data_IF_856978024953
#
_entry.id   IF_856978024953
#
_cell.length_a   1.000
_cell.length_b   1.000
_cell.length_c   1.000
_cell.angle_alpha   90.00
_cell.angle_beta   90.00
_cell.angle_gamma   90.00
#
_symmetry.space_group_name_H-M   'P 1'
#
loop_
_entity.id
_entity.type
_entity.pdbx_description
1 polymer ?
#
# COMPACT_ATOMS: atom_id res chain seq x y z
N UNK A 1 8.59 24.84 12.65
CA UNK A 1 8.75 24.14 11.95
C UNK A 1 8.55 22.56 11.87
N UNK A 2 7.40 21.42 11.22
CA UNK A 2 7.13 20.21 11.66
C UNK A 2 8.42 19.50 10.69
N UNK A 3 8.71 18.56 11.02
CA UNK A 3 9.57 17.74 10.04
C UNK A 3 9.49 16.11 10.34
N UNK A 4 9.94 15.43 9.83
CA UNK A 4 9.64 13.95 9.22
C UNK A 4 10.40 13.74 10.17
N UNK A 5 10.51 12.96 11.79
CA UNK A 5 10.97 11.95 12.71
C UNK A 5 11.74 10.61 12.04
N UNK A 6 12.73 10.88 11.50
CA UNK A 6 13.23 9.90 10.86
C UNK A 6 14.11 9.00 11.72
N UNK A 7 13.95 7.87 11.37
CA UNK A 7 14.74 6.41 12.37
C UNK A 7 16.31 6.22 11.70
N UNK A 8 16.91 5.68 12.49
CA UNK A 8 18.46 5.73 12.11
C UNK A 8 18.44 4.38 11.12
N UNK A 9 17.81 3.43 11.38
CA UNK A 9 17.65 2.22 10.56
C UNK A 9 16.39 1.75 10.45
N UNK A 10 16.39 0.33 9.67
CA UNK A 10 15.63 -0.23 9.65
C UNK A 10 14.71 -1.10 10.49
N UNK A 11 15.83 -1.50 11.51
CA UNK A 11 15.84 -2.53 12.92
C UNK A 11 15.17 -1.42 13.99
N UNK A 12 15.37 0.20 13.82
CA UNK A 12 14.74 0.75 15.19
C UNK A 12 13.37 1.03 14.14
N UNK A 13 12.84 1.17 13.26
CA UNK A 13 12.12 1.73 12.56
C UNK A 13 10.79 0.17 12.86
N UNK A 14 11.05 -0.84 12.51
CA UNK A 14 10.51 -2.55 12.86
C UNK A 14 10.12 -2.36 14.66
N UNK A 15 11.42 -1.92 14.97
CA UNK A 15 10.86 -1.99 16.87
C UNK A 15 9.85 -1.05 17.62
N UNK A 16 10.05 0.12 16.36
CA UNK A 16 9.06 1.07 17.08
C UNK A 16 7.39 0.47 16.33
N UNK A 17 7.65 -0.41 15.21
CA UNK A 17 6.67 -0.34 14.81
C UNK A 17 5.94 -1.74 15.32
N UNK A 18 6.47 -2.57 16.21
CA UNK A 18 5.99 -3.65 16.29
C UNK A 18 4.75 -3.37 17.27
N UNK A 19 3.88 -4.99 16.79
CA UNK A 19 2.41 -5.15 17.56
C UNK A 19 1.99 -3.56 17.35
N UNK A 20 1.59 -2.82 16.20
CA UNK A 20 1.01 -2.13 16.03
C UNK A 20 0.40 -1.93 15.02
N UNK A 21 -0.05 -0.99 14.06
CA UNK A 21 -0.67 -0.82 12.68
C UNK A 21 0.38 -0.21 11.75
N UNK A 22 1.15 0.97 12.16
CA UNK A 22 2.23 1.43 11.62
C UNK A 22 3.16 0.23 11.17
N UNK A 23 3.73 0.80 9.86
CA UNK A 23 4.50 -0.12 9.27
C UNK A 23 5.76 0.43 8.85
N UNK A 24 6.82 -0.23 8.72
CA UNK A 24 8.14 0.58 8.45
C UNK A 24 8.30 1.25 6.70
N UNK A 25 8.12 2.75 6.88
CA UNK A 25 8.19 3.07 5.44
C UNK A 25 9.76 3.75 5.06
N UNK A 26 10.60 3.23 4.13
CA UNK A 26 11.65 3.06 3.91
C UNK A 26 12.04 3.69 2.99
N UNK A 27 12.55 5.22 2.70
CA UNK A 27 12.63 6.03 1.35
C UNK A 27 13.57 6.16 1.03
N UNK A 28 13.88 5.33 0.32
CA UNK A 28 15.23 5.72 -0.88
C UNK A 28 15.60 6.32 -1.36
N UNK A 29 16.98 6.95 -1.38
CA UNK A 29 17.21 8.93 -2.05
C UNK A 29 18.36 8.88 -2.72
N UNK A 30 18.99 9.36 -3.93
CA UNK A 30 20.48 9.78 -4.33
C UNK A 30 20.74 11.04 -4.02
N UNK A 31 22.30 11.04 -3.61
CA UNK A 31 22.56 12.35 -3.71
C UNK A 31 22.62 12.73 -5.27
N UNK A 32 22.41 13.89 -5.58
CA UNK A 32 22.38 14.62 -7.03
C UNK A 32 21.34 13.70 -8.25
N UNK A 33 20.55 13.11 -7.53
CA UNK A 33 19.24 12.81 -8.20
C UNK A 33 18.23 14.14 -8.48
N UNK A 34 17.79 14.73 -9.12
CA UNK A 34 16.70 15.56 -9.15
C UNK A 34 15.84 15.05 -8.71
N UNK A 35 14.95 13.99 -8.87
CA UNK A 35 13.41 13.41 -8.55
C UNK A 35 14.07 13.18 -6.57
N UNK A 36 14.92 12.46 -6.45
CA UNK A 36 15.11 12.39 -5.06
C UNK A 36 15.04 13.89 -4.17
N UNK A 37 16.07 15.15 -4.65
CA UNK A 37 15.95 16.37 -4.06
C UNK A 37 14.53 17.31 -4.32
N UNK A 38 13.97 17.04 -4.93
CA UNK A 38 12.15 16.92 -5.53
C UNK A 38 11.56 16.65 -4.08
N UNK A 39 11.68 15.12 -3.98
CA UNK A 39 10.61 14.59 -3.05
C UNK A 39 11.38 14.77 -1.42
N UNK A 40 12.33 15.30 -1.41
CA UNK A 40 12.62 15.73 -0.01
C UNK A 40 12.64 16.84 0.35
N UNK A 41 12.97 17.97 -0.86
CA UNK A 41 12.65 19.22 -0.17
C UNK A 41 11.06 20.01 -0.62
N UNK A 42 10.47 19.53 -1.41
CA UNK A 42 9.15 19.73 -1.75
C UNK A 42 7.97 19.05 -1.69
N UNK A 43 8.22 18.03 -1.07
CA UNK A 43 6.94 16.65 -1.15
C UNK A 43 7.15 16.59 0.28
N UNK A 44 8.32 16.19 1.08
CA UNK A 44 8.46 15.82 2.49
C UNK A 44 8.58 16.73 3.29
N UNK A 45 8.08 18.32 3.11
CA UNK A 45 7.94 19.33 3.65
C UNK A 45 6.73 20.01 3.74
N UNK A 46 6.35 19.17 3.26
CA UNK A 46 4.55 19.45 3.35
C UNK A 46 3.82 18.73 4.35
N UNK A 47 3.37 19.61 5.31
CA UNK A 47 2.86 19.54 6.83
C UNK A 47 2.28 18.57 7.05
N UNK A 48 1.03 18.13 5.59
CA UNK A 48 -0.10 16.93 5.35
C UNK A 48 0.37 15.92 4.92
N UNK A 49 1.62 15.77 4.71
CA UNK A 49 2.72 14.95 3.81
C UNK A 49 3.28 14.83 4.96
N UNK A 50 3.78 15.28 5.97
CA UNK A 50 4.30 14.69 7.23
C UNK A 50 3.52 14.14 8.07
N UNK A 51 2.53 15.01 8.35
CA UNK A 51 1.58 14.59 9.79
C UNK A 51 1.02 12.95 9.14
N UNK A 52 0.57 13.09 7.79
CA UNK A 52 0.14 11.21 7.57
C UNK A 52 1.14 10.23 7.46
N UNK A 53 2.86 10.91 7.08
CA UNK A 53 4.14 9.69 7.48
C UNK A 53 3.76 9.17 8.75
N UNK A 54 3.67 10.02 9.54
CA UNK A 54 3.89 9.86 11.03
C UNK A 54 3.18 9.66 11.64
N UNK A 55 1.58 9.42 11.31
CA UNK A 55 0.75 8.58 11.45
C UNK A 55 0.29 7.94 11.32
N UNK A 56 0.94 7.41 10.09
CA UNK A 56 0.63 5.88 9.46
C UNK A 56 1.60 5.12 9.10
N UNK A 57 3.35 5.38 9.13
CA UNK A 57 4.10 4.91 9.17
C UNK A 57 5.72 5.21 10.06
N UNK A 58 6.46 4.22 9.95
CA UNK A 58 7.65 4.34 10.88
C UNK A 58 8.58 4.65 9.58
N UNK A 59 9.20 6.06 9.65
CA UNK A 59 9.66 6.75 8.29
C UNK A 59 11.76 6.30 8.70
N UNK A 60 11.91 5.80 7.87
CA UNK A 60 13.27 5.29 7.99
C UNK A 60 14.22 6.04 6.49
N UNK A 61 15.13 7.39 6.29
CA UNK A 61 15.36 7.55 5.04
C UNK A 61 17.06 6.63 4.74
N UNK A 62 17.11 5.89 3.65
CA UNK A 62 18.49 5.33 2.83
C UNK A 62 18.74 6.39 1.56
N UNK A 63 19.95 6.51 2.39
CA UNK A 63 20.75 7.35 1.21
C UNK A 63 21.65 6.09 0.51
N UNK A 64 21.30 5.76 -1.04
CA UNK A 64 21.98 4.40 -1.96
C UNK A 64 23.18 4.66 -1.97
N UNK A 65 24.15 6.12 -2.45
CA UNK A 65 25.47 5.99 -1.91
C UNK A 65 26.20 5.69 -0.87
N UNK A 66 25.36 5.79 0.19
CA UNK A 66 26.14 5.52 1.27
C UNK A 66 25.63 4.36 2.12
N UNK A 67 24.75 3.27 1.78
CA UNK A 67 23.83 2.04 2.34
C UNK A 67 23.73 1.41 0.96
N UNK A 68 24.85 1.25 0.21
CA UNK A 68 24.89 0.42 -1.37
C UNK A 68 23.74 -1.15 -0.50
N UNK A 69 24.19 -1.89 0.44
CA UNK A 69 23.90 -3.32 0.75
C UNK A 69 22.67 -2.60 1.18
N UNK A 70 21.54 -2.33 1.41
CA UNK A 70 20.20 -2.49 2.00
C UNK A 70 19.96 -1.90 0.12
N UNK A 71 19.63 -0.91 -0.19
CA UNK A 71 19.61 -1.10 -1.95
C UNK A 71 19.50 -2.32 -2.40
N UNK A 72 20.80 -2.68 -2.55
CA UNK A 72 20.93 -4.66 -3.09
C UNK A 72 19.43 -5.02 -2.66
N UNK A 73 19.44 -5.34 -1.16
CA UNK A 73 18.57 -6.17 -0.42
C UNK A 73 17.16 -6.07 -1.36
N UNK A 74 16.92 -4.53 -0.96
CA UNK A 74 15.43 -3.97 -1.39
C UNK A 74 15.62 -4.31 -2.85
N UNK A 75 16.48 -4.02 -3.83
CA UNK A 75 16.77 -4.25 -5.42
C UNK A 75 16.21 -2.94 -5.94
N UNK A 76 16.51 -1.71 -5.21
CA UNK A 76 16.12 -0.70 -5.45
C UNK A 76 17.21 -0.15 -6.83
N UNK A 77 16.29 -0.33 -8.00
CA UNK A 77 17.29 0.57 -8.87
C UNK A 77 17.16 1.63 -9.72
N UNK A 78 16.08 2.68 -8.67
CA UNK A 78 15.52 4.01 -8.87
C UNK A 78 15.44 5.08 -8.25
N UNK A 79 15.70 6.08 -7.72
CA UNK A 79 15.47 7.26 -6.89
C UNK A 79 14.61 8.27 -7.32
N UNK A 80 13.78 8.91 -6.53
CA UNK A 80 13.55 8.00 -5.25
C UNK A 80 12.66 6.57 -5.13
N UNK A 81 12.73 6.34 -4.32
CA UNK A 81 12.14 4.78 -4.19
C UNK A 81 11.21 4.59 -2.72
N UNK A 82 10.27 4.23 -2.65
CA UNK A 82 9.29 4.01 -1.37
C UNK A 82 9.17 2.54 -0.71
N UNK A 83 9.20 1.88 0.20
CA UNK A 83 9.48 0.64 0.21
C UNK A 83 8.50 0.75 1.77
N UNK A 84 7.41 -0.08 1.88
CA UNK A 84 6.55 -0.41 2.96
C UNK A 84 6.96 -2.02 3.31
N UNK A 85 7.45 -2.32 4.71
CA UNK A 85 7.92 -3.38 5.45
C UNK A 85 7.19 -4.11 6.27
N UNK A 86 7.17 -5.29 6.35
CA UNK A 86 6.66 -6.18 7.70
C UNK A 86 7.70 -5.99 8.78
N UNK A 87 6.95 -6.55 9.52
CA UNK A 87 7.95 -6.75 11.03
C UNK A 87 9.05 -7.29 10.82
N UNK A 88 9.08 -8.36 10.03
CA UNK A 88 10.75 -8.81 9.68
C UNK A 88 11.29 -8.86 8.88
N UNK A 89 11.46 -7.21 8.03
CA UNK A 89 12.05 -6.14 6.98
C UNK A 89 11.89 -7.07 6.06
N UNK A 90 10.66 -7.59 5.22
CA UNK A 90 10.29 -7.90 4.09
C UNK A 90 9.42 -6.75 3.05
N UNK A 91 9.66 -6.55 2.26
CA UNK A 91 8.75 -5.63 1.61
C UNK A 91 7.48 -6.20 1.17
N UNK A 92 6.77 -5.33 1.31
CA UNK A 92 4.96 -5.79 0.99
C UNK A 92 4.80 -4.82 -0.09
N UNK A 93 4.97 -3.50 0.03
CA UNK A 93 4.69 -2.55 -0.96
C UNK A 93 5.73 -1.94 -1.51
N UNK A 94 5.44 -1.52 -2.64
CA UNK A 94 6.32 -0.37 -3.46
C UNK A 94 6.01 1.02 -4.34
N UNK A 95 6.79 1.89 -4.12
CA UNK A 95 6.67 2.51 -5.45
C UNK A 95 7.38 3.15 -5.52
N UNK A 96 8.41 3.58 -7.02
CA UNK A 96 8.97 4.00 -7.79
C UNK A 96 9.19 5.67 -8.26
N UNK A 97 10.16 6.55 -8.13
CA UNK A 97 9.77 7.98 -9.10
C UNK A 97 9.20 8.99 -8.06
N UNK A 98 8.87 10.42 -8.48
CA UNK A 98 8.58 11.44 -7.86
C UNK A 98 7.27 11.20 -8.08
N UNK A 99 6.53 11.63 -7.33
CA UNK A 99 4.94 11.95 -7.35
C UNK A 99 4.88 13.54 -6.45
N UNK A 100 3.94 14.35 -6.65
CA UNK A 100 3.72 15.70 -6.23
C UNK A 100 3.32 15.48 -5.03
N UNK A 101 3.14 16.19 -4.24
CA UNK A 101 2.25 16.33 -2.66
C UNK A 101 1.17 16.07 -2.88
N UNK A 102 0.04 16.48 -3.61
CA UNK A 102 -1.11 15.96 -4.05
C UNK A 102 -1.72 14.70 -3.77
N UNK A 103 -0.48 13.79 -5.14
CA UNK A 103 -0.98 12.43 -4.84
C UNK A 103 0.19 11.75 -4.27
N UNK A 104 0.81 12.28 -3.01
CA UNK A 104 1.66 11.43 -2.21
C UNK A 104 0.89 10.73 -1.17
N UNK A 105 -0.09 11.40 -0.23
CA UNK A 105 -0.63 11.10 0.42
C UNK A 105 -2.01 9.96 -0.09
N UNK A 106 -2.93 9.99 -1.28
CA UNK A 106 -3.52 8.74 -1.62
C UNK A 106 -2.44 7.35 -2.23
N UNK A 107 -1.65 7.82 -2.25
CA UNK A 107 -0.51 6.67 -2.79
C UNK A 107 -0.01 6.03 -1.72
N UNK A 108 0.32 6.84 -0.67
CA UNK A 108 0.54 6.23 0.94
C UNK A 108 -0.65 5.03 1.46
N UNK A 109 -1.89 5.88 1.42
CA UNK A 109 -3.10 5.18 1.77
C UNK A 109 -3.50 4.52 1.41
N UNK A 110 -3.13 3.71 -0.64
CA UNK A 110 -3.30 2.92 -0.98
C UNK A 110 -2.15 1.61 -0.76
N UNK A 111 -1.12 2.36 -0.51
CA UNK A 111 0.42 1.05 0.16
C UNK A 111 0.49 0.41 1.47
N UNK A 112 -0.58 1.55 2.28
CA UNK A 112 -0.87 0.84 3.38
C UNK A 112 -2.23 -0.22 3.63
N UNK A 113 -2.82 0.01 2.95
CA UNK A 113 -4.21 -1.19 2.65
C UNK A 113 -3.99 -2.38 1.83
N UNK A 114 -2.89 -2.22 0.89
CA UNK A 114 -2.43 -3.22 0.16
C UNK A 114 -1.25 -4.01 1.14
N UNK A 115 -0.16 -3.63 2.14
CA UNK A 115 0.09 -4.26 2.92
C UNK A 115 -0.50 -4.65 4.00
N UNK A 116 -1.32 -4.20 4.29
CA UNK A 116 -2.21 -4.86 5.14
C UNK A 116 -3.16 -6.25 5.13
N UNK A 117 -3.35 -5.96 3.33
CA UNK A 117 -3.80 -6.86 2.90
C UNK A 117 -3.34 -8.29 2.66
N UNK A 118 -2.34 -7.61 2.24
CA UNK A 118 -1.08 -9.16 2.06
C UNK A 118 -0.83 -9.14 3.80
N UNK A 119 -0.40 -8.74 4.38
CA UNK A 119 -0.46 -9.44 5.95
C UNK A 119 -1.69 -10.02 6.45
N UNK A 120 -3.22 -10.07 5.69
CA UNK A 120 -4.34 -10.82 6.20
C UNK A 120 -5.04 -9.66 7.35
N UNK A 121 -4.96 -8.58 7.31
CA UNK A 121 -5.23 -7.51 8.21
C UNK A 121 -6.54 -6.61 7.56
N UNK A 122 -7.26 -8.18 6.85
CA UNK A 122 -8.50 -7.39 6.18
C UNK A 122 -9.17 -6.13 6.53
N UNK A 123 -9.48 -6.30 7.45
CA UNK A 123 -10.60 -4.96 8.01
C UNK A 123 -9.84 -3.59 7.86
N UNK A 124 -8.46 -3.80 8.40
CA UNK A 124 -7.40 -2.70 8.10
C UNK A 124 -7.58 -1.96 6.88
N UNK A 125 -7.26 -3.17 5.70
CA UNK A 125 -7.02 -3.08 4.71
C UNK A 125 -8.13 -2.40 3.61
N UNK A 126 -9.28 -2.69 4.46
CA UNK A 126 -11.29 -2.26 3.68
C UNK A 126 -11.26 -0.72 4.44
N UNK A 127 -10.60 -0.59 5.64
CA UNK A 127 -10.67 1.10 5.88
C UNK A 127 -9.94 1.86 5.20
N UNK A 128 -8.38 1.79 4.86
CA UNK A 128 -7.83 2.35 4.21
C UNK A 128 -8.27 2.48 2.65
N UNK A 129 -8.49 1.46 1.63
CA UNK A 129 -9.18 1.47 0.90
C UNK A 129 -10.59 2.43 0.81
N UNK A 130 -11.39 2.32 1.49
CA UNK A 130 -12.60 2.92 1.73
C UNK A 130 -11.98 4.38 1.77
N UNK A 131 -11.39 4.80 3.07
CA UNK A 131 -11.29 6.61 3.01
C UNK A 131 -10.28 6.82 1.37
N UNK A 132 -9.46 5.86 1.26
CA UNK A 132 -8.98 6.40 -0.33
C UNK A 132 -9.92 6.81 -1.43
N UNK A 133 -11.01 5.77 -1.77
CA UNK A 133 -12.10 6.29 -2.32
C UNK A 133 -13.21 7.07 -1.86
N UNK A 134 -13.34 8.02 -0.46
CA UNK A 134 -13.99 8.48 -0.08
C UNK A 134 -13.39 10.30 0.22
N UNK A 135 -11.90 10.17 0.78
CA UNK A 135 -11.72 11.39 0.31
C UNK A 135 -10.65 11.79 -0.15
N UNK A 136 -10.19 10.80 -1.45
CA UNK A 136 -9.64 11.25 -2.47
C UNK A 136 -10.85 10.70 -3.91
N UNK A 137 -11.50 10.93 -4.28
CA UNK A 137 -11.97 10.50 -5.13
C UNK A 137 -11.34 10.82 -7.03
N UNK A 138 -10.99 11.77 -6.44
CA UNK A 138 -10.48 12.17 -8.03
C UNK A 138 -8.81 11.77 -8.28
N UNK A 139 -7.89 10.74 -7.31
CA UNK A 139 -7.35 10.51 -7.74
C UNK A 139 -7.21 8.69 -8.37
N UNK A 140 -6.16 8.63 -9.33
CA UNK A 140 -6.09 7.09 -10.12
C UNK A 140 -6.30 6.51 -9.70
N UNK A 141 -6.25 6.42 -8.29
CA UNK A 141 -5.80 5.24 -7.62
C UNK A 141 -7.30 4.60 -6.71
N UNK A 142 -8.10 5.13 -7.60
CA UNK A 142 -9.24 5.37 -6.76
C UNK A 142 -9.66 3.93 -6.99
N UNK A 143 -9.64 3.09 -8.43
CA UNK A 143 -10.07 1.77 -9.32
C UNK A 143 -9.66 1.05 -8.54
N UNK A 144 -7.87 0.83 -7.94
CA UNK A 144 -7.26 0.06 -7.29
C UNK A 144 -8.02 -0.06 -6.13
N UNK A 145 -7.88 0.79 -5.24
CA UNK A 145 -8.50 0.92 -3.84
C UNK A 145 -10.10 -0.01 -3.63
N UNK A 146 -10.65 0.40 -4.73
CA UNK A 146 -12.11 -0.20 -4.42
C UNK A 146 -11.92 -1.87 -5.24
N UNK A 147 -11.56 -2.15 -6.19
CA UNK A 147 -10.48 -3.41 -6.79
C UNK A 147 -10.40 -4.33 -5.10
N UNK A 148 -9.41 -3.29 -4.24
CA UNK A 148 -9.24 -4.02 -2.84
C UNK A 148 -9.77 -3.97 -1.73
N UNK A 149 -10.89 -3.52 -1.81
CA UNK A 149 -11.75 -3.07 -1.01
C UNK A 149 -12.80 -4.34 -0.73
N UNK A 150 -13.56 -4.57 -2.38
CA UNK A 150 -14.12 -5.91 -2.79
C UNK A 150 -13.60 -7.48 -2.18
N UNK A 151 -12.00 -7.22 -2.85
CA UNK A 151 -11.19 -8.36 -1.98
C UNK A 151 -11.12 -8.30 -0.64
N UNK A 152 -10.72 -7.75 -0.09
CA UNK A 152 -10.91 -7.79 1.61
C UNK A 152 -11.87 -7.66 2.40
N UNK A 153 -13.27 -7.41 1.83
CA UNK A 153 -14.42 -7.95 2.45
C UNK A 153 -14.78 -9.32 2.16
N UNK A 154 -14.45 -9.22 0.80
CA UNK A 154 -14.47 -10.65 0.53
C UNK A 154 -13.54 -12.22 1.06
N UNK A 155 -12.53 -11.86 1.64
CA UNK A 155 -11.74 -12.65 2.85
C UNK A 155 -12.67 -11.96 3.94
N UNK A 156 -12.87 -11.11 4.30
CA UNK A 156 -13.93 -11.46 5.98
C UNK A 156 -15.02 -12.14 6.01
N UNK A 157 -15.78 -11.94 5.04
CA UNK A 157 -17.01 -12.01 5.14
C UNK A 157 -17.58 -13.52 4.26
N UNK A 158 -16.57 -13.64 2.97
CA UNK A 158 -16.59 -15.19 2.25
C UNK A 158 -17.89 -14.65 1.48
N UNK A 159 -18.39 -13.47 1.22
CA UNK A 159 -19.36 -12.50 0.44
C UNK A 159 -19.09 -12.37 -0.72
N UNK A 160 -19.34 -12.96 -1.96
CA UNK A 160 -19.12 -12.30 -3.22
C UNK A 160 -19.65 -11.71 -3.66
N UNK A 161 -20.96 -10.86 -3.14
CA UNK A 161 -21.87 -9.59 -3.97
C UNK A 161 -20.75 -8.52 -3.98
N UNK A 162 -19.99 -7.95 -2.60
CA UNK A 162 -19.61 -7.28 -2.98
C UNK A 162 -18.41 -6.51 -3.79
N UNK A 163 -17.84 -7.50 -4.23
CA UNK A 163 -17.08 -7.72 -5.30
C UNK A 163 -17.38 -7.60 -6.06
N UNK A 164 -18.56 -8.18 -6.99
CA UNK A 164 -19.21 -8.07 -8.05
C UNK A 164 -19.95 -6.85 -8.37
N UNK A 165 -20.18 -6.27 -6.97
CA UNK A 165 -20.59 -5.19 -6.99
C UNK A 165 -20.00 -3.76 -7.69
N UNK A 166 -18.87 -3.85 -7.02
CA UNK A 166 -17.30 -2.86 -7.69
C UNK A 166 -16.74 -3.08 -8.92
N UNK A 167 -16.95 -4.53 -9.11
CA UNK A 167 -16.47 -4.65 -10.05
C UNK A 167 -17.40 -4.37 -11.34
N UNK A 168 -18.67 -3.88 -10.68
CA UNK A 168 -19.65 -3.67 -12.45
C UNK A 168 -19.72 -1.83 -11.85
N UNK A 169 -19.81 -1.46 -10.86
CA UNK A 169 -19.45 0.09 -10.67
C UNK A 169 -18.15 0.36 -11.29
N UNK A 170 -16.79 -0.04 -11.01
CA UNK A 170 -15.39 0.18 -12.23
C UNK A 170 -16.10 0.15 -13.66
N UNK A 171 -16.48 -1.16 -14.18
CA UNK A 171 -16.65 -0.91 -15.63
C UNK A 171 -17.63 -0.28 -16.20
N UNK A 172 -18.39 0.75 -15.04
CA UNK A 172 -19.07 2.13 -15.40
C UNK A 172 -18.41 3.43 -15.36
N UNK A 173 -17.82 3.39 -14.61
CA UNK A 173 -17.38 4.58 -14.32
C UNK A 173 -15.84 5.08 -14.21
N UNK A 174 -14.78 3.53 -14.66
CA UNK A 174 -13.05 3.86 -14.75
C UNK A 174 -12.90 2.65 -16.25
N UNK A 175 -13.91 2.76 -17.28
CA UNK A 175 -13.28 1.63 -18.03
C UNK A 175 -12.21 1.26 -18.62
N UNK A 176 -11.05 2.18 -18.60
CA UNK A 176 -9.83 2.26 -19.05
C UNK A 176 -8.87 1.96 -18.05
N UNK A 177 -9.24 1.50 -16.96
CA UNK A 177 -8.58 1.62 -15.60
C UNK A 177 -8.51 -0.39 -16.37
N UNK A 178 -6.76 -0.08 -15.51
CA UNK A 178 -6.33 -1.51 -15.56
C UNK A 178 -7.06 -2.83 -14.53
N UNK A 179 -7.11 -1.78 -13.25
CA UNK A 179 -8.24 -2.79 -12.43
C UNK A 179 -9.51 -3.29 -12.97
N UNK A 180 -10.61 -2.75 -13.73
CA UNK A 180 -11.72 -2.76 -14.64
C UNK A 180 -11.00 -4.23 -15.37
N UNK A 181 -9.93 -4.06 -15.93
CA UNK A 181 -9.94 -5.27 -17.13
C UNK A 181 -9.76 -6.59 -15.83
N UNK A 182 -9.17 -6.55 -14.56
CA UNK A 182 -9.24 -7.58 -13.80
C UNK A 182 -10.65 -8.04 -13.21
N UNK A 183 -11.64 -7.14 -13.09
CA UNK A 183 -12.87 -7.12 -12.51
C UNK A 183 -13.67 -7.57 -13.73
N UNK A 184 -13.32 -8.26 -14.92
CA UNK A 184 -14.20 -8.60 -16.26
C UNK A 184 -14.39 -10.19 -15.70
N UNK A 185 -14.16 -10.74 -14.58
CA UNK A 185 -14.60 -12.19 -14.72
C UNK A 185 -15.65 -11.86 -13.58
N UNK A 186 -15.38 -11.33 -12.61
CA UNK A 186 -16.54 -11.20 -10.97
C UNK A 186 -17.62 -9.51 -11.48
N UNK A 187 -17.11 -8.79 -12.58
CA UNK A 187 -18.50 -7.84 -13.12
C UNK A 187 -19.82 -8.12 -13.76
N UNK A 188 -19.80 -9.79 -14.42
CA UNK A 188 -20.67 -9.57 -15.19
C UNK A 188 -21.91 -10.56 -14.95
N UNK A 189 -21.63 -11.80 -14.00
CA UNK A 189 -22.85 -12.53 -13.86
C UNK A 189 -22.32 -12.95 -11.86
N UNK A 190 -23.31 -13.19 -11.33
CA UNK A 190 -23.29 -13.54 -9.60
C UNK A 190 -22.75 -14.92 -9.53
N UNK A 191 -22.68 -15.83 -10.99
CA UNK A 191 -22.64 -17.34 -10.77
C UNK A 191 -21.13 -17.99 -11.07
N UNK A 192 -20.33 -17.03 -10.78
CA UNK A 192 -18.58 -17.45 -11.06
C UNK A 192 -18.28 -18.09 -9.75
N UNK A 193 -17.32 -19.30 -10.21
CA UNK A 193 -16.34 -19.79 -8.72
C UNK A 193 -15.62 -18.88 -7.77
N UNK A 194 -15.88 -19.56 -6.43
CA UNK A 194 -15.15 -18.05 -5.83
C UNK A 194 -13.58 -17.54 -6.24
N UNK A 195 -12.90 -16.31 -6.08
CA UNK A 195 -12.04 -16.21 -6.00
C UNK A 195 -10.99 -17.24 -4.94
N UNK A 196 -9.90 -17.95 -5.66
CA UNK A 196 -8.40 -18.63 -4.91
C UNK A 196 -8.21 -17.47 -3.70
N UNK A 197 -8.67 -18.10 -2.75
CA UNK A 197 -8.04 -17.10 -1.45
C UNK A 197 -6.88 -18.06 -1.11
N UNK A 198 -5.72 -18.06 -0.89
CA UNK A 198 -4.65 -18.77 -0.99
C UNK A 198 -3.76 -18.14 0.08
N UNK A 199 -3.21 -18.79 1.31
CA UNK A 199 -2.30 -19.03 2.31
C UNK A 199 -2.32 -17.93 3.38
N UNK A 200 -3.59 -18.25 4.04
CA UNK A 200 -3.43 -18.00 5.45
C UNK A 200 -2.46 -18.45 6.43
N UNK A 201 -1.72 -17.93 6.21
CA UNK A 201 -0.52 -18.00 7.32
C UNK A 201 -0.20 -18.99 8.76
N UNK A 202 -0.10 -20.16 8.57
CA UNK A 202 0.05 -21.07 8.81
C UNK A 202 -0.99 -20.98 10.73
N UNK A 203 -2.19 -21.55 10.42
CA UNK A 203 -2.86 -21.49 11.64
C UNK A 203 -3.83 -22.78 11.74
N UNK A 204 -3.52 -24.03 11.95
CA UNK A 204 -4.17 -25.33 12.14
C UNK A 204 -5.06 -25.00 13.07
N UNK A 205 -6.48 -25.28 12.12
CA UNK A 205 -7.92 -26.63 12.27
C UNK A 205 -9.10 -25.72 11.37
N UNK A 206 -9.14 -27.40 10.40
CA UNK A 206 -9.19 -28.48 10.67
C UNK A 206 -10.59 -29.39 10.30
N UNK A 207 -11.02 -29.64 9.07
CA UNK A 207 -11.88 -30.80 8.67
C UNK A 207 -12.78 -29.97 7.71
N UNK A 208 -13.08 -30.74 6.57
CA UNK A 208 -12.99 -31.32 6.14
C UNK A 208 -13.51 -31.23 4.80
N UNK A 209 -13.08 -32.08 3.70
CA UNK A 209 -13.46 -33.37 2.65
C UNK A 209 -14.93 -33.36 2.24
N UNK A 210 -14.54 -33.17 0.53
CA UNK A 210 -15.09 -33.42 -0.48
C UNK A 210 -15.95 -32.62 -1.17
#
# INVERSE_FOLDING_TARGET
MRSIEWKRSLSEAIEEARGGTRLPLMVFTAKGCEGSEKTMNEVLTNESVIAAIERECVPVRIDVGENQAMAERFRVGWTPAFVVCDEEGNALERWEGYIPAEDFIPQLILSKGLSAFHLGRNEEAAREFEMLAEDYPGSELVPEAEYYLGAATFKLTGETNKLSEVCRELIMTHPESTWTKRCSLWGRDSNYLRPFVGYDGGGSAGSGAY
#
